data_IF_901685011842
#
_entry.id   IF_901685011842
#
_cell.length_a   1.000
_cell.length_b   1.000
_cell.length_c   1.000
_cell.angle_alpha   90.00
_cell.angle_beta   90.00
_cell.angle_gamma   90.00
#
_symmetry.space_group_name_H-M   'P 1'
#
loop_
_entity.id
_entity.type
_entity.pdbx_description
1 polymer ?
#
# COMPACT_ATOMS: atom_id res chain seq x y z
N UNK A 1 -33.30 -66.45 4.19
CA UNK A 1 -31.38 -66.59 3.68
C UNK A 1 -31.90 -64.95 3.11
N UNK A 2 -30.90 -64.17 4.12
CA UNK A 2 -31.17 -62.32 3.90
C UNK A 2 -29.41 -62.44 3.57
N UNK A 3 -28.54 -61.56 2.74
CA UNK A 3 -27.29 -61.26 2.14
C UNK A 3 -27.92 -59.67 2.35
N UNK A 4 -26.96 -59.71 3.86
CA UNK A 4 -26.03 -58.07 3.74
C UNK A 4 -25.28 -57.71 3.05
N UNK A 5 -25.26 -56.48 2.04
CA UNK A 5 -24.44 -55.93 1.62
C UNK A 5 -23.47 -55.07 2.47
N UNK A 6 -22.03 -55.25 2.42
CA UNK A 6 -21.43 -54.76 3.24
C UNK A 6 -21.11 -53.13 2.28
N UNK A 7 -20.66 -51.99 2.73
CA UNK A 7 -20.27 -50.63 2.09
C UNK A 7 -19.03 -50.47 2.97
N UNK A 8 -17.82 -50.61 2.44
CA UNK A 8 -16.81 -50.18 2.80
C UNK A 8 -16.02 -48.73 3.05
N UNK A 9 -16.30 -47.95 3.56
CA UNK A 9 -15.99 -46.34 3.71
C UNK A 9 -14.93 -46.50 3.44
N UNK A 10 -14.09 -45.91 2.42
CA UNK A 10 -12.42 -45.56 2.20
C UNK A 10 -12.73 -44.03 3.20
N UNK A 11 -11.96 -44.24 4.37
CA UNK A 11 -11.45 -42.61 4.72
C UNK A 11 -10.48 -42.15 3.93
N UNK A 12 -10.46 -40.79 2.76
CA UNK A 12 -9.66 -40.10 1.89
C UNK A 12 -8.85 -39.63 2.99
N UNK A 13 -7.80 -39.79 3.53
CA UNK A 13 -7.27 -38.72 4.35
C UNK A 13 -6.98 -37.44 3.54
N UNK A 14 -7.55 -36.36 3.89
CA UNK A 14 -6.94 -35.00 2.99
C UNK A 14 -5.89 -34.51 3.19
N UNK A 15 -4.71 -34.99 2.12
CA UNK A 15 -3.44 -34.35 2.17
C UNK A 15 -3.81 -32.84 1.87
N UNK A 16 -3.07 -31.88 2.59
CA UNK A 16 -3.57 -30.64 2.21
C UNK A 16 -2.73 -30.24 0.65
N UNK A 17 -3.29 -29.87 -0.52
CA UNK A 17 -2.93 -30.04 -1.52
C UNK A 17 -2.45 -28.12 -1.39
N UNK A 18 -1.19 -27.94 -0.96
CA UNK A 18 -0.42 -26.80 -1.65
C UNK A 18 -0.63 -26.81 -3.27
N UNK A 19 -0.87 -25.95 -3.84
CA UNK A 19 -1.17 -25.42 -4.90
C UNK A 19 -2.91 -25.11 -5.61
N UNK A 20 -3.30 -24.23 -4.99
CA UNK A 20 -4.78 -23.56 -5.21
C UNK A 20 -5.10 -23.72 -6.84
N UNK A 21 -6.52 -24.19 -7.21
CA UNK A 21 -6.82 -23.86 -8.07
C UNK A 21 -6.71 -22.34 -8.67
N UNK A 22 -6.08 -22.20 -9.65
CA UNK A 22 -6.20 -20.62 -11.06
C UNK A 22 -6.99 -20.23 -11.06
N UNK A 23 -8.25 -20.63 -10.87
CA UNK A 23 -9.58 -19.90 -10.83
C UNK A 23 -10.22 -19.26 -9.78
N UNK A 24 -10.09 -19.67 -8.17
CA UNK A 24 -10.55 -19.19 -6.99
C UNK A 24 -9.87 -18.22 -6.64
N UNK A 25 -10.77 -16.80 -7.38
CA UNK A 25 -10.33 -15.25 -6.87
C UNK A 25 -9.65 -15.29 -5.13
N UNK A 26 -8.48 -14.88 -5.04
CA UNK A 26 -8.15 -14.26 -3.89
C UNK A 26 -9.08 -13.20 -3.44
N UNK A 27 -9.91 -13.16 -2.62
CA UNK A 27 -10.86 -12.01 -2.07
C UNK A 27 -9.63 -10.94 -1.51
N UNK A 28 -8.99 -10.04 -2.03
CA UNK A 28 -8.52 -8.85 -1.11
C UNK A 28 -8.52 -9.18 0.17
N UNK A 29 -6.99 -9.05 0.77
CA UNK A 29 -7.05 -9.55 2.10
C UNK A 29 -7.88 -8.03 3.06
N UNK A 30 -8.77 -7.86 4.27
CA UNK A 30 -9.15 -7.13 4.77
C UNK A 30 -8.53 -6.11 5.17
N UNK A 31 -7.18 -6.37 5.18
CA UNK A 31 -6.03 -5.27 5.95
C UNK A 31 -5.69 -4.25 4.91
N UNK A 32 -5.79 -4.51 3.65
CA UNK A 32 -5.79 -4.08 2.32
C UNK A 32 -7.30 -3.01 1.35
N UNK A 33 -8.12 -3.96 1.59
CA UNK A 33 -10.00 -2.88 1.40
C UNK A 33 -9.77 -1.77 1.92
N UNK A 34 -9.54 -1.13 2.88
CA UNK A 34 -9.80 -0.15 3.69
C UNK A 34 -10.58 0.83 2.48
N UNK A 35 -9.54 1.38 1.84
CA UNK A 35 -9.80 2.46 0.93
C UNK A 35 -10.69 2.90 0.06
N UNK A 36 -10.95 1.85 -1.02
CA UNK A 36 -11.83 1.79 -1.91
C UNK A 36 -13.55 1.94 -1.55
N UNK A 37 -13.79 1.91 0.03
CA UNK A 37 -15.10 2.49 0.66
C UNK A 37 -15.05 3.27 1.69
N UNK A 38 -14.04 3.77 1.95
CA UNK A 38 -14.52 5.14 2.96
C UNK A 38 -13.44 6.11 2.13
N UNK A 39 -14.43 7.08 1.98
CA UNK A 39 -13.90 9.22 1.90
C UNK A 39 -13.44 9.05 3.18
N UNK A 40 -11.98 8.80 3.47
CA UNK A 40 -11.08 9.01 4.39
C UNK A 40 -10.87 11.01 4.26
N UNK A 41 -10.34 11.44 4.59
CA UNK A 41 -9.83 13.25 4.40
C UNK A 41 -9.21 13.01 2.91
N UNK A 42 -9.08 14.06 2.35
CA UNK A 42 -8.29 14.09 1.84
C UNK A 42 -6.83 14.57 2.13
N UNK A 43 -6.45 13.86 2.47
CA UNK A 43 -5.46 13.57 3.23
C UNK A 43 -4.05 13.48 1.87
N UNK A 44 -3.39 14.55 1.54
CA UNK A 44 -2.71 14.77 0.21
C UNK A 44 -1.74 13.66 0.73
N UNK A 45 -0.79 13.29 -0.13
CA UNK A 45 0.21 12.66 0.22
C UNK A 45 1.16 13.58 0.68
N UNK A 46 1.14 14.56 0.26
CA UNK A 46 2.51 15.40 0.56
C UNK A 46 1.70 15.69 2.23
N UNK A 47 0.71 16.01 2.47
CA UNK A 47 0.45 16.05 4.31
C UNK A 47 1.23 15.16 5.10
N UNK A 48 1.19 13.81 4.97
CA UNK A 48 1.80 12.34 5.30
C UNK A 48 3.00 12.24 5.15
N UNK A 49 3.83 12.45 3.35
CA UNK A 49 4.86 12.76 3.84
C UNK A 49 5.55 13.98 2.93
N UNK A 50 6.20 14.47 3.95
CA UNK A 50 6.61 16.29 4.34
C UNK A 50 7.50 16.45 2.61
N UNK A 51 7.89 15.49 2.08
CA UNK A 51 8.54 15.66 1.00
C UNK A 51 8.31 15.27 -0.39
N UNK A 52 7.35 14.54 -0.65
CA UNK A 52 6.54 14.41 -1.62
C UNK A 52 5.45 15.46 -2.57
N UNK A 53 6.04 15.34 -3.91
CA UNK A 53 5.51 16.24 -4.71
C UNK A 53 3.87 15.93 -5.10
N UNK A 54 3.43 16.99 -4.11
CA UNK A 54 1.77 16.79 -4.66
C UNK A 54 1.18 16.48 -5.91
N UNK A 55 1.88 16.96 -7.12
CA UNK A 55 1.33 16.93 -8.69
C UNK A 55 1.47 15.23 -8.95
N UNK A 56 2.65 14.77 -8.66
CA UNK A 56 3.18 13.27 -9.19
C UNK A 56 2.62 12.39 -8.17
N UNK A 57 2.55 12.93 -6.70
CA UNK A 57 2.35 11.24 -5.79
C UNK A 57 0.80 11.09 -6.24
N UNK A 58 0.47 9.73 -5.86
CA UNK A 58 -0.76 8.98 -5.85
C UNK A 58 -0.84 8.30 -5.07
N UNK A 59 -1.88 7.98 -4.28
CA UNK A 59 -2.70 6.74 -3.77
C UNK A 59 -3.49 5.77 -4.59
N UNK A 60 -3.16 4.57 -4.16
CA UNK A 60 -4.25 3.45 -4.65
C UNK A 60 -4.66 2.13 -3.99
N UNK A 61 -5.88 2.87 -3.14
CA UNK A 61 -5.94 1.79 -1.97
C UNK A 61 -5.28 2.66 -0.85
N UNK A 62 -4.79 1.60 -0.25
CA UNK A 62 -3.78 1.31 1.03
C UNK A 62 -2.47 1.61 0.52
N UNK A 63 -1.86 1.68 -0.88
CA UNK A 63 -0.46 2.24 -1.57
C UNK A 63 -0.38 3.60 -1.45
N UNK A 64 0.33 4.12 -1.07
CA UNK A 64 1.15 5.27 -1.54
C UNK A 64 2.30 5.47 -2.36
N UNK A 65 2.15 6.13 -2.97
CA UNK A 65 3.30 6.36 -4.44
C UNK A 65 3.81 7.95 -4.45
N UNK A 66 5.02 7.95 -3.97
CA UNK A 66 5.46 9.36 -3.44
C UNK A 66 6.59 9.31 -4.39
N UNK A 67 6.96 10.41 -4.79
CA UNK A 67 8.14 11.33 -5.39
C UNK A 67 8.49 12.29 -4.84
N UNK A 68 9.89 12.14 -4.22
CA UNK A 68 10.38 13.15 -3.96
C UNK A 68 10.93 14.66 -4.22
N UNK A 69 10.17 15.76 -3.77
CA UNK A 69 10.73 17.04 -4.83
C UNK A 69 12.51 16.79 -5.18
N UNK A 70 12.71 16.52 -3.86
CA UNK A 70 14.41 16.11 -3.87
C UNK A 70 15.18 15.23 -4.88
N UNK A 71 14.46 14.69 -5.57
CA UNK A 71 14.55 13.73 -6.68
C UNK A 71 13.78 14.03 -7.55
N UNK A 72 12.97 14.87 -7.88
CA UNK A 72 12.43 15.65 -8.76
C UNK A 72 13.19 16.43 -9.18
N UNK A 73 13.35 17.37 -8.52
CA UNK A 73 13.91 18.58 -8.83
C UNK A 73 15.95 18.36 -9.22
N UNK A 74 15.65 18.20 -10.05
CA UNK A 74 17.33 17.65 -10.94
C UNK A 74 18.04 19.52 -10.82
N UNK A 75 18.03 20.17 -10.01
CA UNK A 75 18.84 21.61 -9.96
C UNK A 75 20.08 21.65 -10.20
N UNK A 76 20.70 20.36 -10.15
CA UNK A 76 22.32 20.18 -10.36
C UNK A 76 22.49 19.39 -11.93
N UNK A 77 21.43 19.00 -12.56
CA UNK A 77 21.33 18.29 -14.10
C UNK A 77 21.69 19.58 -14.55
N UNK A 78 22.79 19.56 -15.45
CA UNK A 78 23.05 20.59 -16.74
C UNK A 78 21.73 20.41 -17.83
N UNK A 79 21.28 21.60 -18.12
CA UNK A 79 20.16 21.66 -19.54
C UNK A 79 20.30 20.59 -20.02
N UNK A 80 19.18 20.09 -20.66
CA UNK A 80 18.71 18.98 -22.49
C UNK A 80 18.02 20.52 -23.51
N UNK A 81 18.41 20.17 -24.28
CA UNK A 81 18.12 21.27 -25.37
C UNK A 81 16.79 20.25 -26.03
N UNK A 82 16.09 20.62 -26.54
CA UNK A 82 14.91 20.13 -26.74
C UNK A 82 14.85 18.67 -28.21
N UNK A 83 15.63 18.99 -28.88
CA UNK A 83 16.78 17.96 -29.85
C UNK A 83 16.98 16.60 -29.09
N UNK A 84 17.59 17.12 -27.77
CA UNK A 84 18.55 15.96 -27.04
C UNK A 84 17.21 15.30 -26.11
N UNK A 85 15.91 15.48 -26.31
CA UNK A 85 14.84 14.50 -25.95
C UNK A 85 14.45 13.90 -26.09
N UNK A 86 14.48 12.30 -25.20
CA UNK A 86 14.48 11.42 -25.30
C UNK A 86 12.88 11.05 -25.73
N UNK A 87 12.88 10.50 -27.31
CA UNK A 87 11.39 10.46 -28.02
C UNK A 87 10.66 9.51 -26.82
N UNK A 88 8.83 10.21 -26.68
CA UNK A 88 7.87 9.63 -26.04
C UNK A 88 7.35 8.58 -26.29
N UNK A 89 7.73 7.71 -27.46
CA UNK A 89 7.88 6.23 -27.67
C UNK A 89 8.74 5.28 -26.72
N UNK A 90 10.00 5.78 -26.47
CA UNK A 90 11.00 5.46 -25.60
C UNK A 90 10.83 5.36 -24.13
N UNK A 91 9.89 5.99 -23.64
CA UNK A 91 9.29 6.85 -22.30
C UNK A 91 8.12 6.13 -22.14
N UNK A 92 7.45 5.61 -23.06
CA UNK A 92 6.14 4.94 -22.64
C UNK A 92 6.76 3.88 -22.46
N UNK A 93 7.73 3.09 -23.22
CA UNK A 93 8.07 1.76 -23.44
C UNK A 93 8.63 1.43 -21.68
N UNK A 94 9.48 2.50 -21.07
CA UNK A 94 10.31 2.31 -20.26
C UNK A 94 9.50 2.44 -19.02
N UNK A 95 8.41 3.40 -19.39
CA UNK A 95 7.75 3.31 -17.78
C UNK A 95 6.59 2.85 -17.89
N UNK A 96 6.32 1.59 -18.32
CA UNK A 96 5.10 0.88 -18.79
C UNK A 96 5.17 0.18 -16.73
N UNK A 97 4.37 -0.19 -16.51
CA UNK A 97 4.54 -0.77 -15.54
C UNK A 97 4.50 -2.31 -15.47
N UNK A 98 5.87 -2.45 -14.43
CA UNK A 98 6.12 -4.04 -14.54
C UNK A 98 5.52 -4.76 -13.68
N UNK A 99 5.48 -6.17 -13.34
CA UNK A 99 4.67 -7.32 -12.80
C UNK A 99 4.89 -6.88 -11.31
N UNK A 100 5.89 -6.54 -10.31
CA UNK A 100 5.95 -6.27 -9.46
C UNK A 100 4.81 -5.17 -8.91
N UNK A 101 5.26 -4.13 -9.54
CA UNK A 101 3.61 -2.99 -9.34
C UNK A 101 2.84 -3.33 -9.72
N UNK A 102 2.24 -3.97 -10.83
CA UNK A 102 0.77 -4.70 -10.93
C UNK A 102 0.50 -5.46 -10.09
N UNK A 103 1.35 -6.50 -9.51
CA UNK A 103 0.95 -7.60 -8.46
C UNK A 103 0.98 -6.64 -7.36
N UNK A 104 1.38 -5.73 -6.66
CA UNK A 104 1.47 -5.14 -5.65
C UNK A 104 0.60 -4.46 -5.69
N UNK A 105 -0.42 -3.74 -6.53
CA UNK A 105 -1.64 -2.66 -6.62
C UNK A 105 -2.74 -3.77 -6.67
N UNK A 106 -2.67 -5.07 -7.35
CA UNK A 106 -3.67 -5.67 -7.29
C UNK A 106 -3.87 -6.61 -6.22
N UNK A 107 -3.34 -6.57 -5.15
CA UNK A 107 -3.07 -6.91 -3.74
C UNK A 107 -4.53 -6.32 -3.28
N UNK A 108 -4.75 -4.67 -3.85
CA UNK A 108 -5.58 -4.16 -2.75
C UNK A 108 -6.69 -4.03 -3.64
N UNK A 109 -7.33 -4.82 -4.95
CA UNK A 109 -8.54 -4.27 -5.73
C UNK A 109 -8.61 -5.56 -6.20
N UNK A 110 -10.01 -5.28 -6.50
CA UNK A 110 -11.22 -6.19 -7.01
C UNK A 110 -11.82 -6.00 -7.73
N UNK A 111 -11.84 -6.47 -8.94
CA UNK A 111 -11.37 -7.50 -9.37
C UNK A 111 -9.63 -6.97 -9.52
N UNK A 112 -8.71 -7.91 -10.34
CA UNK A 112 -7.93 -7.59 -10.50
C UNK A 112 -7.74 -6.37 -12.07
N UNK A 113 -6.70 -5.11 -12.18
CA UNK A 113 -6.62 -4.13 -12.77
C UNK A 113 -5.28 -4.50 -13.70
N UNK A 114 -5.60 -3.52 -15.14
CA UNK A 114 -4.31 -3.64 -15.70
C UNK A 114 -4.01 -1.65 -16.10
N UNK A 115 -2.86 -1.93 -16.74
CA UNK A 115 -2.52 -0.59 -16.80
C UNK A 115 -2.64 -0.21 -18.45
N UNK A 116 -3.53 0.91 -19.08
CA UNK A 116 -3.00 1.19 -20.19
C UNK A 116 -2.68 2.98 -19.95
N UNK A 117 -1.76 2.94 -20.99
CA UNK A 117 -1.02 4.44 -21.29
C UNK A 117 -2.11 5.56 -21.52
N UNK A 118 -2.94 6.51 -20.47
CA UNK A 118 -3.70 7.92 -20.91
C UNK A 118 -2.86 8.66 -22.10
N UNK A 119 -1.72 9.41 -21.67
CA UNK A 119 -1.15 10.29 -21.98
C UNK A 119 0.20 9.85 -21.53
N UNK A 120 1.03 10.84 -21.97
CA UNK A 120 2.58 11.09 -22.08
C UNK A 120 2.71 12.86 -22.16
N UNK A 121 3.31 13.63 -21.12
CA UNK A 121 3.64 14.94 -21.44
C UNK A 121 4.75 15.38 -21.06
N UNK A 122 5.35 16.11 -21.95
CA UNK A 122 6.61 17.09 -21.63
C UNK A 122 6.31 18.00 -20.56
N UNK A 123 7.09 18.00 -19.36
CA UNK A 123 6.95 19.19 -18.46
C UNK A 123 8.45 19.94 -18.38
N UNK A 124 8.13 21.42 -18.86
CA UNK A 124 8.93 22.67 -18.69
C UNK A 124 9.55 22.66 -17.18
N UNK A 125 10.88 22.26 -16.95
CA UNK A 125 11.36 22.42 -15.52
C UNK A 125 12.39 23.92 -15.39
N UNK A 126 12.28 24.40 -16.14
CA UNK A 126 11.87 26.36 -16.43
C UNK A 126 13.69 26.29 -16.90
N UNK A 127 14.69 26.46 -15.99
CA UNK A 127 15.94 26.30 -16.02
C UNK A 127 16.42 24.99 -16.52
N UNK A 128 16.37 24.35 -16.23
CA UNK A 128 16.85 22.75 -16.07
C UNK A 128 16.70 21.83 -17.26
N UNK A 129 15.24 22.56 -18.18
CA UNK A 129 15.26 21.69 -19.21
C UNK A 129 13.85 21.30 -19.11
N UNK A 130 13.37 19.52 -19.69
CA UNK A 130 12.18 19.26 -19.65
C UNK A 130 12.30 17.56 -19.00
N UNK A 131 11.08 17.33 -17.72
CA UNK A 131 10.76 16.16 -17.87
C UNK A 131 9.43 15.59 -18.18
N UNK A 132 9.78 14.08 -18.74
CA UNK A 132 8.54 13.74 -18.80
C UNK A 132 7.56 13.40 -17.80
N UNK A 133 6.37 13.18 -17.79
CA UNK A 133 5.28 12.88 -17.23
C UNK A 133 4.59 11.51 -17.68
N UNK A 134 4.42 10.24 -17.45
CA UNK A 134 3.34 9.32 -18.31
C UNK A 134 2.31 8.61 -17.00
N UNK A 135 1.11 9.22 -17.63
CA UNK A 135 0.03 8.79 -16.90
C UNK A 135 -0.66 7.51 -17.63
N UNK A 136 -0.89 6.61 -16.43
CA UNK A 136 -1.46 5.34 -16.77
C UNK A 136 -2.58 5.05 -15.72
N UNK A 137 -3.57 4.87 -17.26
CA UNK A 137 -4.82 4.38 -16.34
C UNK A 137 -4.73 3.29 -16.09
N UNK A 138 -5.69 2.99 -14.96
CA UNK A 138 -5.92 1.59 -13.89
C UNK A 138 -7.47 1.10 -14.77
N UNK A 139 -7.37 0.41 -15.60
CA UNK A 139 -8.77 -0.67 -15.82
C UNK A 139 -9.06 -2.02 -14.99
N UNK A 140 -10.14 -2.60 -14.91
CA UNK A 140 -10.62 -3.40 -14.35
C UNK A 140 -10.50 -4.39 -15.98
N UNK A 141 -10.13 -5.79 -15.26
CA UNK A 141 -9.69 -6.72 -16.42
C UNK A 141 -10.92 -7.40 -16.86
N UNK A 142 -12.41 -7.63 -15.89
CA UNK A 142 -13.14 -7.54 -16.07
C UNK A 142 -14.44 -6.63 -15.46
N UNK A 143 -15.07 -6.68 -16.53
CA UNK A 143 -16.71 -5.97 -15.88
C UNK A 143 -16.34 -4.37 -16.07
N UNK A 144 -17.49 -3.27 -15.27
CA UNK A 144 -17.07 -2.18 -15.37
C UNK A 144 -16.78 -1.49 -13.85
N UNK A 145 -15.95 -0.55 -13.87
CA UNK A 145 -15.48 0.15 -12.22
C UNK A 145 -16.22 1.29 -12.42
N UNK A 146 -17.28 1.15 -11.41
CA UNK A 146 -17.78 2.48 -11.02
C UNK A 146 -17.16 3.52 -9.77
N UNK A 147 -16.49 4.36 -10.22
CA UNK A 147 -15.59 5.25 -9.29
C UNK A 147 -14.76 6.45 -10.37
N UNK A 148 -14.35 7.03 -9.32
CA UNK A 148 -13.04 7.62 -10.12
C UNK A 148 -12.04 7.20 -10.81
N UNK A 149 -11.18 7.56 -11.62
CA UNK A 149 -10.55 6.44 -12.64
C UNK A 149 -9.04 6.50 -11.08
N UNK A 150 -9.05 4.94 -11.35
CA UNK A 150 -7.69 5.26 -10.63
C UNK A 150 -6.17 5.11 -11.41
N UNK A 151 -5.19 6.18 -11.69
CA UNK A 151 -4.06 6.29 -11.86
C UNK A 151 -2.72 6.32 -11.14
N UNK A 152 -1.79 6.04 -12.05
CA UNK A 152 -0.47 5.48 -12.18
C UNK A 152 0.37 6.95 -12.70
N UNK A 153 1.33 7.73 -12.17
CA UNK A 153 1.94 8.58 -13.14
C UNK A 153 3.63 8.06 -12.88
N UNK A 154 4.37 7.88 -13.75
CA UNK A 154 5.61 7.47 -13.97
C UNK A 154 6.27 8.70 -14.02
N UNK A 155 7.35 8.88 -13.57
CA UNK A 155 8.59 10.21 -13.67
C UNK A 155 9.41 9.96 -14.87
N UNK A 156 10.24 10.31 -16.20
CA UNK A 156 11.31 10.45 -16.75
C UNK A 156 11.44 11.47 -16.76
N UNK A 157 13.25 11.13 -16.20
CA UNK A 157 14.15 12.50 -16.88
C UNK A 157 14.37 13.15 -18.02
N UNK A 158 14.67 14.25 -18.72
CA UNK A 158 14.93 14.72 -20.00
C UNK A 158 15.62 13.25 -21.13
N UNK A 159 16.63 12.75 -20.22
CA UNK A 159 17.32 12.00 -21.11
C UNK A 159 17.23 10.28 -20.62
N UNK A 160 16.03 10.09 -20.81
CA UNK A 160 15.30 8.80 -20.03
C UNK A 160 15.49 7.85 -19.25
N UNK A 161 16.15 8.31 -17.93
CA UNK A 161 16.26 7.72 -17.11
C UNK A 161 14.83 7.73 -16.38
N UNK A 162 14.43 6.73 -15.47
CA UNK A 162 12.96 6.37 -15.08
C UNK A 162 13.53 6.59 -13.52
N UNK A 163 12.94 7.43 -12.70
CA UNK A 163 12.47 8.06 -11.77
C UNK A 163 11.83 7.26 -10.45
N UNK A 164 12.69 6.04 -10.08
CA UNK A 164 11.72 5.33 -9.42
C UNK A 164 11.17 5.78 -8.02
N UNK A 165 9.49 5.87 -7.82
CA UNK A 165 9.26 6.51 -6.65
C UNK A 165 9.35 5.70 -5.48
N UNK A 166 9.32 6.35 -4.27
CA UNK A 166 8.81 6.09 -2.75
C UNK A 166 7.35 4.78 -2.88
N UNK A 167 7.44 3.96 -2.20
CA UNK A 167 5.99 3.35 -1.71
C UNK A 167 6.23 3.34 -0.15
N UNK A 168 4.50 3.63 -0.25
CA UNK A 168 4.28 3.32 1.35
C UNK A 168 3.18 2.23 1.10
N UNK A 169 3.03 1.62 2.19
CA UNK A 169 2.23 0.90 2.84
C UNK A 169 1.17 2.12 3.64
N UNK A 170 -0.02 1.92 3.44
CA UNK A 170 -0.66 3.18 4.53
C UNK A 170 -1.83 2.56 5.26
N UNK A 171 -2.05 3.16 6.19
CA UNK A 171 -3.33 2.47 6.80
C UNK A 171 -4.01 3.79 8.00
N UNK A 172 -5.40 3.97 7.95
CA UNK A 172 -5.59 5.34 8.35
C UNK A 172 -7.09 5.01 9.49
N UNK A 173 -7.36 5.74 10.68
CA UNK A 173 -8.57 5.29 11.32
C UNK A 173 -8.87 6.70 12.49
N UNK A 174 -10.37 6.34 11.78
CA UNK A 174 -11.11 8.22 12.20
C UNK A 174 -11.58 7.99 13.97
N UNK A 175 -11.21 8.85 14.81
CA UNK A 175 -11.70 8.40 16.13
C UNK A 175 -12.44 9.69 16.27
N UNK A 176 -13.78 9.36 16.17
CA UNK A 176 -14.93 10.49 15.97
C UNK A 176 -15.38 11.11 17.42
N UNK A 177 -15.48 10.67 18.57
CA UNK A 177 -14.77 11.42 19.78
C UNK A 177 -13.89 13.00 20.00
N UNK A 178 -12.35 12.30 19.00
CA UNK A 178 -11.46 13.25 19.18
C UNK A 178 -11.31 14.29 18.03
N UNK A 179 -12.69 13.82 17.13
CA UNK A 179 -12.30 14.14 15.36
C UNK A 179 -10.71 14.33 15.34
N UNK A 180 -10.16 12.96 15.00
CA UNK A 180 -8.94 12.79 14.55
C UNK A 180 -8.43 12.15 13.52
N UNK A 181 -7.51 11.61 12.93
CA UNK A 181 -7.28 10.56 12.07
C UNK A 181 -5.77 10.11 12.83
N UNK A 182 -6.06 8.82 13.32
CA UNK A 182 -4.86 7.81 13.53
C UNK A 182 -4.10 7.72 11.97
N UNK A 183 -2.59 7.21 11.93
CA UNK A 183 -2.26 7.17 10.46
C UNK A 183 -1.07 6.64 10.35
N UNK A 184 -1.01 5.20 9.91
CA UNK A 184 0.20 4.31 9.95
C UNK A 184 0.88 4.52 8.59
N UNK A 185 2.23 4.50 8.87
CA UNK A 185 2.98 5.23 7.42
C UNK A 185 4.22 4.03 7.42
N UNK A 186 4.06 2.88 6.24
CA UNK A 186 5.60 1.69 6.45
C UNK A 186 5.99 2.07 4.91
N UNK A 187 7.26 2.58 4.81
CA UNK A 187 7.91 2.50 3.69
C UNK A 187 8.07 1.19 3.17
N UNK A 188 7.82 0.95 2.22
CA UNK A 188 8.43 -0.08 1.54
C UNK A 188 9.58 -0.13 1.16
N UNK A 189 10.45 -1.07 0.96
CA UNK A 189 12.38 -0.76 0.47
C UNK A 189 12.62 -2.76 0.91
N UNK A 190 12.87 -3.17 -0.47
CA UNK A 190 13.46 -4.45 -0.22
C UNK A 190 14.79 -4.29 0.52
N UNK A 191 15.33 -4.98 2.00
CA UNK A 191 16.55 -5.02 2.63
C UNK A 191 17.29 -5.11 1.82
N UNK A 192 18.58 -4.25 2.15
CA UNK A 192 20.00 -4.50 0.81
C UNK A 192 20.76 -5.41 1.56
N UNK A 193 20.56 -6.13 2.54
CA UNK A 193 21.33 -7.54 3.22
C UNK A 193 20.03 -8.46 3.90
N UNK A 194 19.38 -9.18 2.88
CA UNK A 194 18.57 -10.13 3.03
C UNK A 194 19.47 -11.23 4.28
N UNK A 195 20.64 -11.16 4.29
CA UNK A 195 21.30 -12.41 5.10
C UNK A 195 21.75 -12.29 6.50
N UNK A 196 21.97 -10.93 6.70
CA UNK A 196 22.46 -10.63 8.27
C UNK A 196 20.98 -9.70 8.99
N UNK A 197 19.70 -9.55 8.60
CA UNK A 197 18.55 -9.90 9.30
C UNK A 197 18.34 -10.91 10.71
N UNK A 198 18.40 -10.06 11.82
CA UNK A 198 17.53 -10.73 12.77
C UNK A 198 16.14 -10.63 12.92
N UNK A 199 15.61 -11.69 11.71
CA UNK A 199 14.32 -11.96 11.89
C UNK A 199 13.61 -11.94 13.24
N UNK A 200 12.63 -10.99 13.65
CA UNK A 200 12.08 -11.47 14.95
C UNK A 200 10.31 -12.28 14.54
N UNK A 201 10.37 -13.13 16.00
CA UNK A 201 9.14 -13.93 16.48
C UNK A 201 8.05 -13.32 16.18
N UNK A 202 6.87 -13.98 15.51
CA UNK A 202 5.64 -13.27 15.88
C UNK A 202 5.46 -12.54 16.82
N UNK A 203 5.35 -12.97 17.62
CA UNK A 203 5.44 -12.51 19.64
C UNK A 203 6.57 -11.07 19.84
N UNK A 204 7.69 -11.26 19.10
CA UNK A 204 8.43 -9.90 19.32
C UNK A 204 7.53 -8.99 18.29
N UNK A 205 7.48 -9.26 17.14
CA UNK A 205 6.35 -8.66 16.08
C UNK A 205 5.63 -7.68 16.82
N UNK A 206 4.13 -8.86 17.65
CA UNK A 206 3.25 -8.31 18.51
C UNK A 206 3.56 -7.55 19.04
N UNK A 207 4.39 -7.40 20.27
CA UNK A 207 4.73 -6.47 21.11
C UNK A 207 5.16 -5.37 20.57
N UNK A 208 6.07 -5.39 20.21
CA UNK A 208 6.20 -4.06 19.18
C UNK A 208 5.58 -2.90 18.78
N UNK A 209 4.71 -3.77 17.95
CA UNK A 209 3.24 -2.62 17.45
C UNK A 209 2.41 -2.47 18.22
N UNK A 210 2.19 -3.18 19.26
CA UNK A 210 1.69 -3.16 20.69
C UNK A 210 2.17 -1.99 21.32
N UNK A 211 3.37 -1.89 21.96
CA UNK A 211 3.91 -0.48 22.23
C UNK A 211 4.42 0.70 21.46
N UNK A 212 4.36 0.46 20.34
CA UNK A 212 4.35 1.55 19.66
C UNK A 212 3.04 2.23 19.39
N UNK A 213 1.80 1.47 19.22
CA UNK A 213 0.56 1.87 19.54
C UNK A 213 0.18 3.11 20.78
N UNK A 214 0.40 2.08 21.41
CA UNK A 214 0.32 2.96 23.06
C UNK A 214 0.73 3.72 23.20
N UNK A 215 2.20 3.82 22.77
CA UNK A 215 2.77 5.30 22.60
C UNK A 215 2.33 6.35 21.77
N UNK A 216 1.39 6.32 21.02
CA UNK A 216 0.63 6.69 19.76
C UNK A 216 -0.78 7.37 20.93
N UNK A 217 -0.97 6.36 21.07
CA UNK A 217 -2.54 6.68 22.23
C UNK A 217 -2.13 7.37 23.45
N UNK A 218 -1.04 7.28 23.63
CA UNK A 218 -0.86 8.51 25.07
C UNK A 218 -0.38 10.02 24.15
N UNK A 219 -0.61 10.21 23.17
CA UNK A 219 -0.47 11.08 22.53
C UNK A 219 -1.99 11.97 21.88
N UNK A 220 -2.71 11.01 21.83
CA UNK A 220 -4.30 11.67 21.34
C UNK A 220 -4.76 12.59 22.41
N UNK A 221 -5.00 13.65 22.15
CA UNK A 221 -5.51 14.56 22.65
C UNK A 221 -7.05 14.32 23.52
N UNK A 222 -7.36 14.05 25.04
CA UNK A 222 -8.86 13.76 25.44
C UNK A 222 -9.97 15.27 25.05
N UNK A 223 -10.85 15.34 24.60
CA UNK A 223 -11.33 16.50 24.74
C UNK A 223 -11.95 16.71 26.24
N UNK A 224 -12.12 18.20 26.74
CA UNK A 224 -12.83 17.85 27.83
C UNK A 224 -14.32 17.45 28.02
N UNK A 225 -14.86 16.52 28.86
CA UNK A 225 -15.73 15.83 28.82
C UNK A 225 -16.20 14.66 27.76
N UNK A 226 -15.48 14.30 27.37
CA UNK A 226 -15.17 12.81 26.78
C UNK A 226 -14.53 12.01 27.20
N UNK A 227 -14.63 10.50 27.14
CA UNK A 227 -13.97 9.17 27.21
C UNK A 227 -12.86 9.60 26.47
N UNK A 228 -11.91 8.26 27.02
CA UNK A 228 -10.50 8.50 25.90
C UNK A 228 -10.48 7.47 25.26
N UNK A 229 -10.52 7.16 24.57
CA UNK A 229 -10.93 6.40 22.54
C UNK A 229 -10.16 4.79 23.75
N UNK A 230 -10.90 4.02 23.56
CA UNK A 230 -9.71 2.96 24.06
C UNK A 230 -10.21 1.75 22.78
N UNK A 231 -9.11 0.86 22.49
CA UNK A 231 -8.68 0.09 21.54
C UNK A 231 -8.70 -1.13 22.08
N UNK A 232 -9.01 -2.16 21.39
CA UNK A 232 -9.05 -4.21 21.73
C UNK A 232 -7.43 -4.53 20.74
N UNK A 233 -6.85 -5.39 20.95
CA UNK A 233 -5.61 -6.14 19.87
C UNK A 233 -6.91 -7.21 19.16
N UNK A 234 -7.04 -7.35 18.22
CA UNK A 234 -7.52 -8.37 17.42
C UNK A 234 -6.80 -9.21 16.74
N UNK A 235 -6.03 -9.13 16.25
CA UNK A 235 -5.00 -10.45 15.70
C UNK A 235 -3.52 -9.40 14.99
N UNK A 236 -2.39 -10.25 14.93
CA UNK A 236 -1.17 -10.11 14.23
C UNK A 236 -0.67 -11.31 13.47
N UNK A 237 -0.96 -10.60 12.11
CA UNK A 237 -0.85 -11.34 10.95
C UNK A 237 -0.05 -10.61 10.04
N UNK A 238 0.58 -11.38 9.05
CA UNK A 238 1.94 -10.86 7.86
C UNK A 238 1.29 -11.36 6.48
N UNK A 239 1.60 -10.37 5.70
CA UNK A 239 1.29 -10.09 4.41
C UNK A 239 2.65 -10.48 3.52
N UNK A 240 2.93 -10.35 1.76
CA UNK A 240 4.04 -10.62 2.05
C UNK A 240 3.36 -9.66 0.65
N UNK A 241 4.44 -8.55 0.14
CA UNK A 241 4.16 -7.62 -0.31
C UNK A 241 5.48 -7.66 -1.49
N UNK A 242 5.06 -8.04 -3.12
CA UNK A 242 5.77 -7.79 -4.53
C UNK A 242 6.47 -6.90 -4.19
N UNK A 243 7.73 -6.01 -4.09
CA UNK A 243 8.96 -5.55 -4.49
C UNK A 243 9.27 -5.24 -6.21
N UNK A 244 9.92 -6.67 -6.92
CA UNK A 244 10.52 -6.53 -7.38
C UNK A 244 10.50 -7.84 -8.25
N UNK A 245 10.90 -8.45 -9.04
CA UNK A 245 10.75 -9.50 -10.07
C UNK A 245 12.49 -9.57 -10.37
N UNK A 246 12.88 -10.92 -9.86
CA UNK A 246 14.18 -11.48 -10.35
C UNK A 246 14.41 -11.61 -11.49
N UNK A 247 16.03 -12.36 -11.75
CA UNK A 247 15.99 -12.74 -13.03
C UNK A 247 15.37 -14.37 -13.81
N UNK A 248 15.31 -15.13 -12.65
CA UNK A 248 14.27 -15.88 -12.73
C UNK A 248 12.48 -15.82 -12.70
N UNK A 249 12.39 -15.17 -13.23
CA UNK A 249 10.73 -14.30 -12.88
C UNK A 249 10.22 -14.37 -11.76
N UNK A 250 10.90 -14.83 -10.78
CA UNK A 250 10.05 -15.04 -9.08
C UNK A 250 10.28 -13.51 -8.72
N UNK A 251 9.21 -13.50 -7.41
CA UNK A 251 8.61 -12.01 -7.26
C UNK A 251 9.96 -12.24 -5.84
N UNK A 252 10.29 -10.69 -5.58
CA UNK A 252 11.34 -10.33 -4.21
C UNK A 252 10.71 -9.73 -3.98
N UNK A 253 10.18 -9.90 -2.62
CA UNK A 253 9.27 -9.76 -1.70
C UNK A 253 9.60 -9.33 -0.61
N UNK A 254 8.56 -8.34 -0.09
CA UNK A 254 9.18 -8.24 1.77
C UNK A 254 7.76 -8.56 2.62
N UNK A 255 8.13 -9.31 3.49
CA UNK A 255 6.96 -9.64 4.88
C UNK A 255 6.24 -8.19 6.02
N UNK A 256 5.70 -7.93 5.88
CA UNK A 256 5.29 -7.14 6.59
C UNK A 256 4.13 -7.71 7.83
N UNK A 257 4.10 -7.36 9.29
CA UNK A 257 3.19 -7.89 9.56
C UNK A 257 1.58 -6.34 10.18
N UNK A 258 0.90 -6.89 9.85
CA UNK A 258 -0.28 -6.19 10.36
C UNK A 258 -0.22 -6.15 12.11
N UNK A 259 -0.64 -5.54 13.15
CA UNK A 259 -0.71 -5.22 14.55
C UNK A 259 -1.58 -4.80 14.20
N UNK A 260 -3.05 -5.26 14.18
CA UNK A 260 -4.34 -4.74 14.14
C UNK A 260 -5.40 -4.47 15.73
N UNK A 261 -5.82 -3.35 15.51
CA UNK A 261 -6.56 -3.09 16.49
C UNK A 261 -8.14 -2.76 16.39
N UNK A 262 -9.24 -2.67 17.24
CA UNK A 262 -10.30 -2.48 16.82
C UNK A 262 -10.91 -1.23 18.12
N UNK A 263 -11.43 -0.41 17.52
CA UNK A 263 -11.73 0.39 19.04
C UNK A 263 -13.05 -0.49 19.30
N UNK A 264 -12.96 -0.13 20.38
CA UNK A 264 -14.01 -0.70 22.06
C UNK A 264 -14.86 0.55 21.85
N UNK A 265 -16.32 0.16 21.49
CA UNK A 265 -17.29 0.79 21.01
C UNK A 265 -18.22 0.81 22.12
N UNK A 266 -19.16 2.07 22.67
CA UNK A 266 -20.01 2.05 23.51
C UNK A 266 -21.24 1.27 23.20
N UNK A 267 -22.01 0.80 23.62
CA UNK A 267 -23.25 -0.01 23.59
C UNK A 267 -24.47 0.99 22.67
N UNK A 268 -24.37 2.31 22.50
CA UNK A 268 -25.26 3.13 22.06
C UNK A 268 -24.11 3.31 20.29
N UNK A 269 -23.41 3.32 20.31
CA UNK A 269 -22.38 3.37 18.80
C UNK A 269 -22.74 2.69 17.85
N UNK A 270 -22.27 2.91 16.37
CA UNK A 270 -22.79 1.79 15.43
C UNK A 270 -21.63 1.03 15.25
N UNK A 271 -21.15 -0.21 15.63
CA UNK A 271 -20.52 -0.85 15.03
C UNK A 271 -20.09 -0.93 13.74
N UNK A 272 -18.56 -0.36 14.04
CA UNK A 272 -17.84 -0.71 12.61
C UNK A 272 -17.17 -1.37 12.88
N UNK A 273 -16.50 -2.08 10.86
CA UNK A 273 -15.42 -3.20 11.18
C UNK A 273 -14.40 -2.83 10.63
N UNK A 274 -14.19 -1.49 10.96
CA UNK A 274 -12.84 -0.75 10.84
C UNK A 274 -11.91 -0.94 12.05
N UNK A 275 -10.57 -1.41 11.60
CA UNK A 275 -9.44 -2.17 12.82
C UNK A 275 -8.56 -0.96 11.95
N UNK A 276 -7.47 -0.89 12.96
CA UNK A 276 -6.44 0.09 12.75
C UNK A 276 -5.21 -0.38 12.92
N UNK A 277 -4.30 -0.50 11.68
CA UNK A 277 -3.22 -1.18 11.31
C UNK A 277 -1.91 -0.77 11.66
N UNK A 278 -0.85 -1.18 12.91
CA UNK A 278 0.29 -0.91 13.00
C UNK A 278 1.37 -1.69 12.29
N UNK A 279 1.95 -1.39 11.32
CA UNK A 279 2.98 -2.46 10.15
C UNK A 279 4.01 -2.28 10.99
N UNK A 280 4.68 -3.42 10.80
CA UNK A 280 5.84 -4.40 11.38
C UNK A 280 6.50 -4.26 10.30
N UNK A 281 7.88 -4.64 9.70
CA UNK A 281 9.06 -5.89 9.26
C UNK A 281 9.52 -6.77 9.94
N UNK A 282 10.10 -7.14 9.44
CA UNK A 282 10.94 -8.66 9.74
C UNK A 282 11.60 -8.33 10.99
N UNK A 283 12.34 -7.00 10.61
CA UNK A 283 13.59 -6.38 11.60
C UNK A 283 13.09 -5.57 12.22
N UNK A 284 11.81 -5.76 12.62
CA UNK A 284 11.05 -5.11 13.61
C UNK A 284 10.90 -2.98 13.32
N UNK A 285 11.67 -2.81 12.27
CA UNK A 285 10.92 -1.62 11.99
C UNK A 285 9.67 -1.20 11.94
N UNK A 286 9.01 -0.47 12.96
CA UNK A 286 7.64 -0.09 12.76
C UNK A 286 7.06 0.96 12.05
N UNK A 287 5.96 1.44 11.47
CA UNK A 287 5.39 2.26 10.56
C UNK A 287 5.26 3.49 11.32
N UNK A 288 5.55 4.89 10.47
CA UNK A 288 5.79 6.09 11.36
C UNK A 288 4.08 6.43 11.41
N UNK A 289 4.00 6.36 13.00
CA UNK A 289 2.33 7.13 13.59
C UNK A 289 2.30 8.27 13.80
N UNK A 290 1.42 8.78 13.07
CA UNK A 290 0.89 10.34 12.99
C UNK A 290 -0.52 10.41 13.62
N UNK A 291 -0.71 12.03 14.16
CA UNK A 291 -1.94 12.16 14.44
C UNK A 291 -2.23 13.17 14.05
N UNK A 292 -3.61 13.35 12.95
CA UNK A 292 -3.72 14.76 12.35
C UNK A 292 -5.14 14.97 12.37
N UNK A 293 -5.53 16.04 12.88
CA UNK A 293 -6.36 16.52 13.59
C UNK A 293 -7.67 17.41 12.47
N UNK A 294 -8.59 17.20 13.03
CA UNK A 294 -9.42 17.79 11.57
C UNK A 294 -10.27 19.15 12.15
N UNK A 295 -9.49 19.46 11.13
CA UNK A 295 -10.58 21.20 11.18
C UNK A 295 -11.56 21.14 10.13
N UNK A 296 -12.84 21.63 10.95
CA UNK A 296 -14.04 21.83 10.34
C UNK A 296 -13.98 23.47 10.07
#
# INVERSE_FOLDING_TARGET
MRKIVLLTFFMAAAASSAWGDPDRKQSVDPMLRRWLLFIGPNLSVAELIPDADQKTSRTIGTLMISYPERVIDERDSPPVELKDVVPVATVIRRTKPDKALTALINLRLEPDFHFSCREASLVSMKRIGYRWQVDWELNPNYGGFSGPPLEYRAVVTARGKVIAPDLYQFDTYFTFGQKQWLCSILKLKLPENYKKQKTLSQQEIEERGRAAFQELLKKVKVTPGTDPVQFEFQDCRAIELPLSVGADGKFQSMKAWGVNFKEIQGPDDKKTEDIFTVWVMEDGTVSELKIIPVNW
#
